data_IF_835079726794
#
_entry.id   IF_835079726794
#
_cell.length_a   1.000
_cell.length_b   1.000
_cell.length_c   1.000
_cell.angle_alpha   90.00
_cell.angle_beta   90.00
_cell.angle_gamma   90.00
#
_symmetry.space_group_name_H-M   'P 1'
#
loop_
_entity.id
_entity.type
_entity.pdbx_description
1 polymer ?
#
# COMPACT_ATOMS: atom_id res chain seq x y z
N UNK A 1 18.45 49.01 -37.72
CA UNK A 1 17.54 48.34 -37.87
C UNK A 1 17.99 46.73 -37.33
N UNK A 2 17.76 46.92 -35.46
CA UNK A 2 18.00 45.17 -34.85
C UNK A 2 16.66 45.30 -34.23
N UNK A 3 15.82 45.12 -34.69
CA UNK A 3 14.32 44.51 -33.62
C UNK A 3 14.58 43.22 -33.91
N UNK A 4 14.96 42.44 -32.50
CA UNK A 4 15.05 41.11 -31.86
C UNK A 4 15.66 40.46 -31.07
N UNK A 5 15.79 41.37 -29.47
CA UNK A 5 16.09 40.99 -28.27
C UNK A 5 15.39 40.77 -26.92
N UNK A 6 13.93 40.63 -27.41
CA UNK A 6 13.04 40.85 -26.42
C UNK A 6 11.95 39.44 -26.44
N UNK A 7 13.03 38.17 -26.45
CA UNK A 7 12.67 37.25 -26.09
C UNK A 7 13.42 35.94 -25.59
N UNK A 8 13.53 36.27 -23.53
CA UNK A 8 14.24 35.24 -23.45
C UNK A 8 13.87 35.47 -22.27
N UNK A 9 12.82 36.03 -21.42
CA UNK A 9 12.21 36.66 -20.13
C UNK A 9 10.82 35.88 -19.97
N UNK A 10 10.87 34.61 -20.59
CA UNK A 10 9.78 33.85 -20.37
C UNK A 10 9.62 32.51 -20.53
N UNK A 11 9.79 31.42 -19.37
CA UNK A 11 9.72 30.33 -19.64
C UNK A 11 11.22 29.21 -18.70
N UNK A 12 11.23 29.77 -17.81
CA UNK A 12 12.14 29.37 -16.36
C UNK A 12 11.14 29.26 -15.27
N UNK A 13 10.94 28.37 -14.90
CA UNK A 13 10.80 27.70 -13.65
C UNK A 13 9.19 27.86 -13.66
N UNK A 14 8.18 27.28 -13.75
CA UNK A 14 6.96 26.20 -13.95
C UNK A 14 7.20 24.98 -13.48
N UNK A 15 7.78 24.32 -12.77
CA UNK A 15 7.79 22.92 -12.36
C UNK A 15 7.77 22.82 -10.83
N UNK A 16 6.74 23.39 -10.12
CA UNK A 16 6.82 23.07 -8.99
C UNK A 16 5.55 21.50 -8.72
N UNK A 17 6.28 20.34 -9.71
CA UNK A 17 5.27 19.41 -9.23
C UNK A 17 5.43 19.42 -7.55
N UNK A 18 4.45 20.01 -7.11
CA UNK A 18 3.57 19.57 -5.59
C UNK A 18 2.91 18.05 -5.90
N UNK A 19 3.94 17.14 -5.51
CA UNK A 19 3.47 16.00 -4.96
C UNK A 19 2.76 16.25 -3.67
N UNK A 20 1.63 16.60 -3.81
CA UNK A 20 0.77 17.02 -2.36
C UNK A 20 -0.31 15.90 -2.66
N UNK A 21 -0.22 14.23 -2.12
CA UNK A 21 -1.27 13.28 -2.11
C UNK A 21 -0.59 12.05 -1.05
N UNK A 22 0.45 12.93 0.00
CA UNK A 22 0.07 11.81 0.86
C UNK A 22 -0.77 11.67 1.99
N UNK A 23 -1.73 11.06 1.98
CA UNK A 23 -2.65 10.62 3.32
C UNK A 23 -2.17 9.36 3.59
N UNK A 24 -0.74 10.02 4.13
CA UNK A 24 -0.01 8.49 5.32
C UNK A 24 -0.80 8.98 6.54
N UNK A 25 -1.12 7.94 7.24
CA UNK A 25 -1.25 7.46 8.48
C UNK A 25 -0.07 7.48 8.89
N UNK A 26 0.66 8.00 8.15
CA UNK A 26 2.72 7.96 8.85
C UNK A 26 2.10 9.14 10.50
N UNK A 27 3.09 8.53 11.72
CA UNK A 27 2.84 9.07 12.83
C UNK A 27 4.06 10.27 12.49
N UNK A 28 3.83 11.42 12.22
CA UNK A 28 5.14 12.31 12.13
C UNK A 28 5.52 12.51 13.70
N UNK A 29 5.22 12.34 14.44
CA UNK A 29 6.31 11.84 16.01
C UNK A 29 6.97 10.70 16.24
N UNK A 30 8.03 11.16 16.50
CA UNK A 30 8.96 10.05 16.59
C UNK A 30 8.23 9.18 17.85
N UNK A 31 8.44 7.84 17.51
CA UNK A 31 8.13 6.57 18.72
C UNK A 31 9.44 6.13 19.24
N UNK A 32 10.15 5.69 18.54
CA UNK A 32 11.51 5.12 19.27
C UNK A 32 12.37 5.64 18.16
N UNK A 33 14.04 5.67 18.79
CA UNK A 33 15.23 6.26 18.15
C UNK A 33 16.10 4.88 17.81
N UNK A 34 15.60 3.55 18.70
CA UNK A 34 15.82 2.29 18.91
C UNK A 34 15.31 1.02 17.95
N UNK A 35 14.19 1.63 17.67
CA UNK A 35 13.72 0.36 17.36
C UNK A 35 12.69 0.78 16.20
N UNK A 36 12.39 -0.39 15.15
CA UNK A 36 11.42 -0.07 14.00
C UNK A 36 10.13 -0.14 14.35
N UNK A 37 8.71 0.85 14.36
CA UNK A 37 7.54 0.24 14.61
C UNK A 37 6.59 0.48 13.35
N UNK A 38 5.53 -0.73 13.43
CA UNK A 38 4.81 -0.66 12.19
C UNK A 38 3.40 0.31 11.75
N UNK A 39 3.06 0.18 11.01
CA UNK A 39 1.76 1.36 10.63
C UNK A 39 0.33 0.27 10.85
N UNK A 40 -0.56 1.25 10.07
CA UNK A 40 -1.94 0.11 10.05
C UNK A 40 -1.80 -0.70 8.83
N UNK A 41 -1.11 -0.13 7.98
CA UNK A 41 -0.76 -0.53 6.50
C UNK A 41 0.40 -1.61 7.02
N UNK A 42 0.17 -2.90 7.14
CA UNK A 42 1.31 -4.10 7.42
C UNK A 42 2.34 -4.14 6.30
N UNK A 43 2.40 -3.31 5.28
CA UNK A 43 3.51 -3.08 4.50
C UNK A 43 4.45 -2.42 4.91
N UNK A 44 3.62 -1.38 5.95
CA UNK A 44 4.83 0.05 6.05
C UNK A 44 5.42 -0.19 7.53
N UNK A 45 6.53 0.57 7.46
CA UNK A 45 7.22 0.63 9.03
C UNK A 45 8.13 1.89 9.36
N UNK A 46 8.19 2.30 10.02
CA UNK A 46 8.63 3.49 10.58
C UNK A 46 9.96 3.78 11.75
N UNK A 47 10.83 4.35 11.29
CA UNK A 47 12.14 4.77 12.36
C UNK A 47 12.41 6.59 12.59
N UNK A 48 13.28 6.26 13.58
CA UNK A 48 13.87 7.74 13.86
C UNK A 48 14.70 7.78 13.08
N UNK A 49 15.75 9.12 12.63
CA UNK A 49 16.60 9.92 13.00
C UNK A 49 17.07 11.18 12.95
N UNK A 50 17.35 11.72 13.72
CA UNK A 50 17.87 12.82 14.68
C UNK A 50 16.30 13.45 14.61
N UNK A 51 15.51 12.75 15.94
CA UNK A 51 14.02 13.11 15.73
C UNK A 51 12.93 13.11 14.62
N UNK A 52 13.30 12.79 13.70
CA UNK A 52 12.59 13.11 11.91
C UNK A 52 12.12 11.13 11.87
N UNK A 53 10.89 11.25 11.63
CA UNK A 53 10.03 9.55 11.45
C UNK A 53 10.47 10.05 9.63
N UNK A 54 11.03 8.46 9.34
CA UNK A 54 11.59 8.11 8.06
C UNK A 54 10.29 6.89 8.08
N UNK A 55 9.37 7.06 6.73
CA UNK A 55 8.83 5.83 6.64
C UNK A 55 9.43 4.88 5.44
N UNK A 56 9.23 3.71 5.49
CA UNK A 56 9.54 2.88 4.31
C UNK A 56 8.69 1.54 4.40
N UNK A 57 9.08 0.80 3.47
CA UNK A 57 7.68 0.05 3.31
C UNK A 57 8.75 -1.45 2.61
N UNK A 58 7.97 -2.59 2.77
CA UNK A 58 8.39 -4.36 2.81
C UNK A 58 7.93 -4.43 1.02
N UNK A 59 9.37 -5.22 0.60
CA UNK A 59 8.74 -5.36 -0.67
C UNK A 59 7.49 -6.14 -1.14
N UNK A 60 7.10 -6.01 -2.78
CA UNK A 60 5.79 -6.72 -2.52
C UNK A 60 5.47 -8.72 -2.19
N UNK A 61 4.81 -8.66 -1.47
CA UNK A 61 4.83 -9.79 -0.67
C UNK A 61 5.34 -10.21 0.15
N UNK A 62 6.14 -9.22 1.15
CA UNK A 62 6.72 -9.61 2.33
C UNK A 62 5.89 -8.22 3.25
N UNK A 63 5.91 -8.39 4.96
CA UNK A 63 4.91 -7.88 5.39
C UNK A 63 5.56 -7.35 6.99
N UNK A 64 5.51 -6.48 7.22
CA UNK A 64 6.47 -5.61 9.06
C UNK A 64 6.09 -6.48 9.50
N UNK A 65 6.51 -7.37 10.38
CA UNK A 65 6.35 -7.32 11.54
C UNK A 65 7.30 -7.03 12.78
N UNK A 66 6.55 -6.69 14.24
CA UNK A 66 7.38 -6.15 15.00
C UNK A 66 6.92 -7.05 16.31
N UNK A 67 7.68 -8.11 16.61
CA UNK A 67 7.09 -9.02 18.14
C UNK A 67 8.81 -9.46 18.62
N UNK A 68 8.48 -9.66 20.05
CA UNK A 68 9.72 -10.09 20.95
C UNK A 68 10.94 -11.25 20.54
N UNK A 69 10.66 -11.88 19.26
CA UNK A 69 11.38 -12.84 18.13
C UNK A 69 11.96 -11.86 16.94
N UNK A 70 10.90 -11.14 16.57
CA UNK A 70 11.50 -10.91 14.37
C UNK A 70 11.35 -9.43 14.84
N UNK A 71 12.37 -8.63 14.20
CA UNK A 71 11.40 -6.99 13.74
C UNK A 71 12.35 -7.13 12.27
N UNK A 72 11.38 -7.04 11.32
CA UNK A 72 11.93 -6.93 9.95
C UNK A 72 10.52 -7.37 9.25
N UNK A 73 10.84 -7.06 7.37
CA UNK A 73 9.87 -8.27 6.75
C UNK A 73 10.17 -9.42 6.85
N UNK A 74 8.81 -10.43 7.03
CA UNK A 74 8.30 -11.53 6.56
C UNK A 74 7.81 -11.69 5.50
N UNK A 75 8.20 -12.93 4.67
CA UNK A 75 7.29 -13.41 3.85
C UNK A 75 5.84 -13.76 3.97
N UNK A 76 5.12 -13.57 3.14
CA UNK A 76 3.62 -14.05 3.26
C UNK A 76 3.25 -15.29 3.87
N UNK A 77 4.07 -16.58 3.38
CA UNK A 77 3.88 -17.49 3.82
C UNK A 77 4.39 -17.93 5.56
N UNK A 78 4.71 -17.08 6.14
CA UNK A 78 5.29 -16.88 7.43
C UNK A 78 3.90 -15.72 8.07
N UNK A 79 3.29 -15.51 7.62
CA UNK A 79 2.51 -14.11 8.49
C UNK A 79 1.18 -15.32 8.85
N UNK A 80 0.56 -14.44 9.64
CA UNK A 80 -0.71 -15.43 10.22
C UNK A 80 -1.85 -15.25 8.76
N UNK A 81 -2.69 -16.38 8.73
CA UNK A 81 -3.24 -16.24 7.30
C UNK A 81 -4.44 -15.30 7.42
N UNK A 82 -5.22 -14.92 8.60
CA UNK A 82 -5.84 -13.69 8.39
C UNK A 82 -5.12 -12.41 8.08
N UNK A 83 -3.73 -12.33 8.01
CA UNK A 83 -3.06 -10.84 7.74
C UNK A 83 -3.17 -10.76 6.15
N UNK A 84 -3.06 -12.01 5.31
CA UNK A 84 -2.18 -12.03 4.00
C UNK A 84 -3.47 -12.81 3.17
N UNK A 85 -3.08 -12.89 1.86
CA UNK A 85 -3.54 -14.19 1.05
C UNK A 85 -2.83 -15.02 0.46
N UNK A 86 -3.15 -16.48 1.32
CA UNK A 86 -2.48 -17.62 0.47
C UNK A 86 -3.37 -18.07 -0.67
N UNK A 87 -2.44 -18.80 -1.40
CA UNK A 87 -2.97 -19.86 -2.55
C UNK A 87 -3.61 -19.21 -3.34
N UNK A 88 -3.80 -17.56 -3.51
CA UNK A 88 -4.47 -16.74 -4.85
C UNK A 88 -3.70 -17.64 -6.11
N UNK A 89 -4.70 -17.33 -7.11
CA UNK A 89 -4.75 -17.77 -8.32
C UNK A 89 -5.23 -16.41 -9.45
N UNK A 90 -4.47 -16.06 -10.56
CA UNK A 90 -4.93 -14.89 -11.33
C UNK A 90 -6.75 -15.35 -11.87
N UNK A 91 -7.47 -14.73 -11.80
CA UNK A 91 -8.78 -15.38 -12.27
C UNK A 91 -8.37 -15.46 -13.83
N UNK A 92 -9.68 -16.45 -14.21
CA UNK A 92 -9.61 -17.00 -15.49
C UNK A 92 -11.10 -15.99 -16.17
N UNK A 93 -11.55 -14.75 -15.46
CA UNK A 93 -12.49 -14.23 -15.90
C UNK A 93 -13.90 -15.05 -16.77
N UNK A 94 -14.02 -15.79 -16.15
CA UNK A 94 -15.21 -16.67 -16.45
C UNK A 94 -16.44 -16.60 -15.01
N UNK A 95 -17.72 -17.06 -15.22
CA UNK A 95 -18.37 -16.97 -14.00
C UNK A 95 -18.41 -15.84 -13.31
N UNK A 96 -18.52 -16.20 -12.21
CA UNK A 96 -18.47 -14.43 -10.67
C UNK A 96 -17.26 -14.15 -11.33
N UNK A 97 -15.71 -14.42 -11.28
CA UNK A 97 -14.82 -13.92 -11.07
C UNK A 97 -14.99 -12.56 -12.72
N UNK A 98 -15.86 -12.99 -13.87
CA UNK A 98 -15.91 -11.78 -14.44
C UNK A 98 -16.95 -11.12 -13.87
N UNK A 99 -17.91 -10.80 -13.04
CA UNK A 99 -18.75 -10.03 -12.53
C UNK A 99 -18.31 -9.34 -11.34
N UNK A 100 -17.13 -9.44 -10.44
CA UNK A 100 -16.85 -8.69 -9.39
C UNK A 100 -15.04 -8.75 -9.13
N UNK A 101 -14.85 -8.29 -8.39
CA UNK A 101 -13.10 -7.87 -8.19
C UNK A 101 -12.73 -8.81 -7.71
N UNK A 102 -11.78 -9.49 -7.77
CA UNK A 102 -11.22 -10.90 -7.19
C UNK A 102 -9.98 -10.49 -6.27
N UNK A 103 -9.59 -11.16 -4.70
CA UNK A 103 -8.36 -10.98 -4.46
C UNK A 103 -7.48 -11.17 -5.22
N UNK A 104 -6.20 -10.27 -4.93
CA UNK A 104 -4.74 -10.42 -5.83
C UNK A 104 -3.88 -11.01 -4.41
N UNK A 105 -2.61 -11.65 -4.40
CA UNK A 105 -1.38 -12.25 -3.67
C UNK A 105 -1.66 -11.05 -2.72
N UNK A 106 -1.03 -9.71 -3.32
CA UNK A 106 -1.15 -8.58 -2.65
C UNK A 106 -1.98 -7.87 -1.67
N UNK A 107 -2.11 -8.41 -0.86
CA UNK A 107 -3.45 -7.59 0.13
C UNK A 107 -4.19 -6.03 -0.24
N UNK A 108 -2.99 -5.56 -0.67
CA UNK A 108 -3.59 -3.97 -1.20
C UNK A 108 -3.96 -3.83 -2.65
N UNK A 109 -4.05 -5.11 -3.20
CA UNK A 109 -4.55 -4.83 -4.87
C UNK A 109 -5.08 -5.99 -5.12
N UNK A 110 -5.99 -6.10 -6.06
CA UNK A 110 -7.33 -7.02 -6.80
C UNK A 110 -7.19 -6.85 -7.62
N UNK A 111 -7.38 -7.81 -8.28
CA UNK A 111 -8.13 -8.48 -10.28
C UNK A 111 -9.55 -7.71 -10.05
N UNK A 112 -9.24 -7.29 -11.42
CA UNK A 112 -10.66 -7.07 -12.58
C UNK A 112 -10.72 -7.62 -13.76
N UNK A 113 -11.53 -8.46 -14.61
CA UNK A 113 -11.62 -8.89 -15.62
C UNK A 113 -12.28 -7.79 -16.47
N UNK A 114 -10.90 -7.72 -17.81
CA UNK A 114 -11.53 -6.54 -18.69
C UNK A 114 -11.49 -7.25 -20.10
N UNK A 115 -11.55 -7.06 -21.05
CA UNK A 115 -11.53 -7.48 -22.31
C UNK A 115 -10.46 -8.15 -22.55
N UNK A 116 -8.92 -7.98 -21.98
CA UNK A 116 -7.79 -8.63 -22.55
C UNK A 116 -7.34 -9.71 -21.14
N UNK A 117 -8.38 -9.90 -20.57
CA UNK A 117 -8.07 -11.10 -18.98
C UNK A 117 -8.27 -10.14 -17.89
N UNK A 118 -7.47 -10.98 -16.93
CA UNK A 118 -7.64 -10.35 -15.63
C UNK A 118 -6.77 -9.25 -15.01
N UNK A 119 -6.68 -8.19 -14.89
CA UNK A 119 -5.61 -7.68 -14.89
C UNK A 119 -5.63 -7.12 -13.30
N UNK A 120 -4.61 -6.58 -12.57
CA UNK A 120 -4.34 -6.31 -11.01
C UNK A 120 -4.35 -4.76 -11.63
N UNK A 121 -5.03 -4.37 -10.26
CA UNK A 121 -5.29 -3.15 -9.89
C UNK A 121 -5.02 -2.82 -8.39
N UNK A 122 -4.13 -1.61 -7.89
CA UNK A 122 -3.98 -1.31 -6.52
C UNK A 122 -5.48 -0.94 -5.97
N UNK A 123 -5.16 -0.76 -4.95
CA UNK A 123 -6.77 0.16 -4.48
C UNK A 123 -6.44 1.30 -3.90
N UNK A 124 -6.94 2.05 -3.47
CA UNK A 124 -6.34 3.77 -3.12
C UNK A 124 -5.49 3.60 -2.13
N UNK A 125 -4.44 4.50 -2.22
CA UNK A 125 -3.69 4.35 -0.75
C UNK A 125 -4.60 4.55 0.47
N UNK A 126 -3.66 4.00 1.12
CA UNK A 126 -3.94 4.05 2.54
C UNK A 126 -5.20 2.79 2.87
N UNK A 127 -5.77 1.98 1.57
CA UNK A 127 -6.65 1.06 1.82
C UNK A 127 -6.03 -0.27 1.69
N UNK A 128 -6.55 -1.83 1.50
CA UNK A 128 -6.81 -2.68 1.37
C UNK A 128 -7.48 -3.40 1.04
N UNK A 129 -7.47 -4.68 0.29
CA UNK A 129 -8.80 -5.37 -0.50
C UNK A 129 -9.31 -6.18 0.35
N UNK A 130 -10.77 -6.55 0.36
CA UNK A 130 -11.36 -7.21 1.32
C UNK A 130 -12.38 -8.25 0.24
N UNK A 131 -12.48 -9.64 0.55
CA UNK A 131 -13.24 -10.51 -0.39
C UNK A 131 -13.91 -11.67 0.61
N UNK A 132 -14.67 -11.52 1.81
CA UNK A 132 -14.58 -12.28 2.56
C UNK A 132 -15.75 -11.62 3.55
N UNK A 133 -16.65 -12.77 3.98
CA UNK A 133 -17.86 -12.50 5.17
C UNK A 133 -18.79 -11.31 4.43
N UNK A 134 -19.05 -10.86 2.95
CA UNK A 134 -20.17 -10.36 2.34
C UNK A 134 -19.57 -8.98 2.81
N UNK A 135 -18.23 -8.79 2.54
CA UNK A 135 -17.86 -7.59 2.13
C UNK A 135 -16.62 -7.40 1.13
N UNK A 136 -17.17 -6.61 0.01
CA UNK A 136 -15.81 -6.62 -0.91
C UNK A 136 -15.71 -5.05 -1.47
N UNK A 137 -14.35 -4.95 -1.80
CA UNK A 137 -13.85 -3.61 -2.12
C UNK A 137 -12.70 -3.02 -0.89
N UNK A 138 -11.97 -2.23 -1.64
CA UNK A 138 -10.66 -1.32 -0.38
C UNK A 138 -11.62 -0.92 0.44
N UNK A 139 -10.88 -1.46 1.90
CA UNK A 139 -11.20 -0.80 2.95
C UNK A 139 -10.06 -0.07 3.66
N UNK A 140 -10.25 1.02 4.62
CA UNK A 140 -8.92 1.93 5.06
C UNK A 140 -8.42 0.97 5.93
N UNK A 141 -7.18 0.51 6.25
CA UNK A 141 -6.25 -0.14 6.84
C UNK A 141 -7.08 -1.12 8.24
N UNK A 142 -7.00 0.01 8.79
CA UNK A 142 -7.69 -0.44 10.47
C UNK A 142 -9.06 -0.89 9.94
N UNK A 143 -9.80 -0.86 9.74
CA UNK A 143 -11.25 -1.42 9.14
C UNK A 143 -10.82 -2.76 8.52
N UNK A 144 -9.87 -3.03 7.38
CA UNK A 144 -9.38 -3.55 6.98
C UNK A 144 -8.99 -5.00 7.58
N UNK A 145 -8.03 -4.66 8.79
CA UNK A 145 -7.75 -5.74 10.03
C UNK A 145 -8.84 -5.87 11.00
N UNK A 146 -9.55 -4.89 11.07
CA UNK A 146 -10.95 -5.74 11.97
C UNK A 146 -11.49 -7.14 10.94
N UNK A 147 -11.85 -6.63 9.35
CA UNK A 147 -12.83 -7.22 8.87
C UNK A 147 -11.78 -8.99 8.39
N UNK A 148 -10.63 -8.84 8.74
CA UNK A 148 -9.80 -10.02 8.85
C UNK A 148 -9.63 -10.53 9.92
N UNK A 149 -9.50 -10.00 11.09
CA UNK A 149 -9.07 -10.57 11.90
C UNK A 149 -7.75 -10.47 12.38
N UNK A 150 -6.57 -9.57 11.35
CA UNK A 150 -5.11 -9.64 11.25
C UNK A 150 -5.02 -8.26 12.45
N UNK A 151 -5.01 -9.10 13.72
CA UNK A 151 -4.95 -8.42 15.00
C UNK A 151 -3.65 -8.91 15.56
N UNK A 152 -2.79 -8.02 16.45
CA UNK A 152 -1.91 -8.43 17.31
C UNK A 152 -2.59 -9.30 18.58
N UNK A 153 -2.46 -10.45 18.40
CA UNK A 153 -2.72 -11.36 19.47
C UNK A 153 -2.06 -11.02 21.08
#
# INVERSE_FOLDING_TARGET
>A
MLKGLIIFFGLLALCYAASVGSASNATEVCQSEDELWGGEDIRKFYFCLDGQVITDECDAGYYFVNNATICGCLPSDLMKPSCVNLDIKVPDCTGDSKLRPQAADDVSSFYLCTSDGAKELPCPDGKAFVDQDGYLGCFAWSQWRTLRNCVDD
#
